data_IF_495154147459
#
_entry.id   IF_495154147459
#
_cell.length_a   1.000
_cell.length_b   1.000
_cell.length_c   1.000
_cell.angle_alpha   90.00
_cell.angle_beta   90.00
_cell.angle_gamma   90.00
#
_symmetry.space_group_name_H-M   'P 1'
#
loop_
_entity.id
_entity.type
_entity.pdbx_description
1 polymer ?
#
# COMPACT_ATOMS: atom_id res chain seq x y z
N UNK A 1 -25.44 7.26 17.45
CA UNK A 1 -24.34 7.91 17.63
C UNK A 1 -22.97 7.40 17.21
N UNK A 2 -22.49 6.82 16.46
CA UNK A 2 -21.22 5.77 16.61
C UNK A 2 -20.85 6.39 17.44
N UNK A 3 -19.85 4.72 17.89
CA UNK A 3 -19.26 4.88 19.60
C UNK A 3 -18.04 4.86 18.37
N UNK A 4 -17.52 4.84 17.13
CA UNK A 4 -16.14 4.75 16.58
C UNK A 4 -16.62 5.52 15.19
N UNK A 5 -15.52 6.18 15.31
CA UNK A 5 -15.15 6.90 13.13
C UNK A 5 -13.82 6.66 13.07
N UNK A 6 -13.54 5.43 12.20
CA UNK A 6 -12.44 5.75 11.23
C UNK A 6 -12.24 6.04 10.09
N UNK A 7 -11.25 6.83 10.44
CA UNK A 7 -10.80 7.55 9.21
C UNK A 7 -9.41 7.19 8.20
N UNK A 8 -9.85 6.57 7.09
CA UNK A 8 -8.87 5.64 5.99
C UNK A 8 -9.43 3.88 5.89
N UNK A 9 -10.23 4.21 5.11
CA UNK A 9 -10.55 2.75 4.71
C UNK A 9 -9.02 1.51 3.88
N UNK A 10 -8.07 1.81 4.69
CA UNK A 10 -6.82 0.63 4.21
C UNK A 10 -7.24 -0.36 5.20
N UNK A 11 -5.93 -1.50 4.67
CA UNK A 11 -6.34 -2.71 5.72
C UNK A 11 -6.48 -2.19 6.52
N UNK A 12 -5.76 -1.03 7.35
CA UNK A 12 -5.64 -1.30 8.93
C UNK A 12 -7.05 -0.76 9.31
N UNK A 13 -7.73 0.07 8.77
CA UNK A 13 -8.72 0.76 9.05
C UNK A 13 -9.89 0.48 9.12
N UNK A 14 -9.87 -0.67 8.00
CA UNK A 14 -10.78 -1.83 7.99
C UNK A 14 -10.80 -2.78 9.01
N UNK A 15 -9.40 -3.64 9.12
CA UNK A 15 -9.52 -4.44 9.91
C UNK A 15 -9.64 -3.54 11.09
N UNK A 16 -9.59 -2.75 12.36
CA UNK A 16 -10.38 -1.98 12.94
C UNK A 16 -11.51 -1.90 13.37
N UNK A 17 -12.29 -1.62 12.40
CA UNK A 17 -13.55 -1.43 12.00
C UNK A 17 -13.84 -2.58 12.09
N UNK A 18 -13.82 -4.00 11.55
CA UNK A 18 -13.91 -4.79 11.99
C UNK A 18 -14.12 -5.76 13.06
N UNK A 19 -13.07 -5.64 13.72
CA UNK A 19 -12.48 -5.58 15.14
C UNK A 19 -13.64 -5.21 15.79
N UNK A 20 -13.96 -3.66 16.16
CA UNK A 20 -14.80 -2.81 16.72
C UNK A 20 -16.15 -3.05 16.60
N UNK A 21 -16.43 -3.68 15.46
CA UNK A 21 -17.55 -3.85 15.01
C UNK A 21 -18.20 -5.55 15.60
N UNK A 22 -17.51 -6.15 15.55
CA UNK A 22 -17.30 -7.30 16.21
C UNK A 22 -17.42 -7.81 17.78
N UNK A 23 -17.48 -6.27 18.53
CA UNK A 23 -17.59 -6.55 19.95
C UNK A 23 -18.51 -5.83 20.68
N UNK A 24 -19.34 -5.29 18.83
CA UNK A 24 -20.76 -4.66 19.11
C UNK A 24 -20.69 -3.11 19.27
N UNK A 25 -19.25 -2.31 19.03
CA UNK A 25 -19.40 -1.07 18.21
C UNK A 25 -19.72 -0.62 17.29
N UNK A 26 -21.09 0.54 17.62
CA UNK A 26 -21.27 0.85 15.93
C UNK A 26 -19.87 2.03 15.47
N UNK A 27 -19.74 1.75 14.64
CA UNK A 27 -18.61 1.89 13.44
C UNK A 27 -19.52 2.48 12.00
N UNK A 28 -18.43 3.43 11.76
CA UNK A 28 -18.24 4.61 10.11
C UNK A 28 -16.99 4.56 10.31
N UNK A 29 -17.25 4.34 8.95
CA UNK A 29 -15.30 4.34 8.30
C UNK A 29 -15.54 5.61 7.43
N UNK A 30 -14.72 6.30 7.18
CA UNK A 30 -14.62 7.53 6.14
C UNK A 30 -13.20 7.39 5.01
N UNK A 31 -13.59 7.21 4.25
CA UNK A 31 -12.48 7.35 2.87
C UNK A 31 -12.74 8.40 2.09
N UNK A 32 -10.99 8.59 1.26
CA UNK A 32 -11.27 10.00 1.12
C UNK A 32 -11.35 9.48 -0.40
N UNK A 33 -10.82 8.47 -0.94
CA UNK A 33 -11.29 8.09 -2.55
C UNK A 33 -12.55 7.55 -2.91
N UNK A 34 -12.42 6.91 -4.07
CA UNK A 34 -13.71 6.26 -4.13
C UNK A 34 -13.06 4.90 -4.55
N UNK A 35 -12.91 3.96 -3.65
CA UNK A 35 -12.10 2.68 -3.66
C UNK A 35 -11.48 2.61 -2.00
N UNK A 36 -11.59 1.20 -1.58
CA UNK A 36 -11.10 0.83 -0.42
C UNK A 36 -9.19 0.54 -1.04
N UNK A 37 -9.09 0.14 0.38
CA UNK A 37 -7.70 -0.38 0.11
C UNK A 37 -6.51 0.81 0.55
N UNK A 38 -6.28 1.75 -0.01
CA UNK A 38 -5.60 2.77 0.33
C UNK A 38 -4.12 2.33 -0.04
N UNK A 39 -2.90 1.94 0.24
CA UNK A 39 -1.85 2.15 -0.79
C UNK A 39 -1.89 0.45 -1.32
N UNK A 40 -2.87 -0.43 -1.12
CA UNK A 40 -3.12 -1.34 -1.49
C UNK A 40 -4.13 -1.20 -3.09
N UNK A 41 -3.59 -1.31 -3.87
CA UNK A 41 -4.50 -1.53 -5.26
C UNK A 41 -3.97 -2.05 -6.23
N UNK A 42 -4.80 -2.96 -6.93
CA UNK A 42 -4.70 -3.97 -7.95
C UNK A 42 -5.50 -3.59 -9.08
N UNK A 43 -4.46 -4.17 -10.07
CA UNK A 43 -5.07 -4.11 -11.37
C UNK A 43 -5.75 -5.10 -11.97
N UNK A 44 -6.51 -5.04 -12.40
CA UNK A 44 -7.56 -6.44 -12.75
C UNK A 44 -7.77 -6.51 -14.24
N UNK A 45 -7.67 -7.83 -14.85
CA UNK A 45 -7.67 -8.62 -16.36
C UNK A 45 -8.77 -9.23 -16.04
N UNK A 46 -9.12 -10.13 -17.22
CA UNK A 46 -9.69 -11.28 -17.37
C UNK A 46 -8.69 -12.76 -16.45
N UNK A 47 -7.57 -12.15 -16.68
CA UNK A 47 -6.82 -13.18 -16.16
C UNK A 47 -6.85 -13.27 -14.63
N UNK A 48 -7.23 -12.11 -14.30
CA UNK A 48 -6.75 -12.09 -12.45
C UNK A 48 -6.10 -10.72 -12.42
N UNK A 49 -5.46 -10.80 -10.84
CA UNK A 49 -5.39 -9.74 -10.48
C UNK A 49 -3.64 -9.12 -10.18
N UNK A 50 -3.07 -7.95 -10.55
CA UNK A 50 -1.56 -7.47 -10.33
C UNK A 50 -1.69 -6.31 -9.63
N UNK A 51 -0.65 -6.77 -8.79
CA UNK A 51 -0.81 -5.53 -7.35
C UNK A 51 0.16 -4.28 -7.57
N UNK A 52 -0.29 -3.16 -8.06
CA UNK A 52 0.26 -2.04 -8.30
C UNK A 52 1.01 -1.15 -7.07
N UNK A 53 0.51 -1.93 -4.90
CA UNK A 53 0.67 -1.47 -4.67
C UNK A 53 1.76 -2.49 -3.98
N UNK A 54 1.77 -2.63 -2.61
CA UNK A 54 2.21 -4.39 -1.75
C UNK A 54 1.76 -5.54 -2.79
N UNK A 55 2.88 -6.27 -3.21
CA UNK A 55 2.48 -7.53 -3.77
C UNK A 55 2.82 -8.86 -3.43
N UNK A 56 3.51 -9.08 -2.20
CA UNK A 56 3.93 -10.09 -1.46
C UNK A 56 3.68 -9.92 -0.30
N UNK A 57 3.48 -11.28 0.76
CA UNK A 57 3.78 -11.38 2.12
C UNK A 57 4.13 -12.73 2.03
N UNK A 58 4.54 -12.26 4.23
CA UNK A 58 5.75 -13.76 4.25
C UNK A 58 4.89 -14.34 5.58
N UNK A 59 3.65 -15.24 5.22
CA UNK A 59 2.96 -15.90 6.30
C UNK A 59 3.86 -16.68 7.41
N UNK A 60 5.16 -17.34 6.65
CA UNK A 60 5.87 -18.47 7.95
C UNK A 60 6.83 -16.97 8.95
N UNK A 61 6.28 -15.43 8.62
CA UNK A 61 7.24 -14.76 9.94
C UNK A 61 6.36 -13.35 9.65
N UNK A 62 4.77 -13.33 9.48
CA UNK A 62 3.67 -12.47 9.18
C UNK A 62 2.38 -13.18 10.03
N UNK A 63 2.39 -13.54 11.19
CA UNK A 63 1.46 -14.24 11.89
C UNK A 63 0.22 -14.06 11.39
N UNK A 64 -0.11 -12.32 11.33
CA UNK A 64 -1.49 -11.54 11.04
C UNK A 64 -1.83 -11.67 9.70
N UNK A 65 -1.25 -11.66 8.89
CA UNK A 65 -1.35 -11.54 7.31
C UNK A 65 -1.56 -13.43 7.33
N UNK A 66 -0.81 -14.47 7.87
CA UNK A 66 -1.04 -15.71 7.56
C UNK A 66 -2.54 -16.07 8.39
N UNK A 67 -3.28 -15.40 9.62
CA UNK A 67 -4.47 -15.45 9.86
C UNK A 67 -5.12 -15.11 8.79
N UNK A 68 -5.12 -14.01 8.26
CA UNK A 68 -6.47 -12.76 7.55
C UNK A 68 -6.49 -13.56 6.06
N UNK A 69 -5.42 -13.74 5.32
CA UNK A 69 -5.43 -15.10 4.76
C UNK A 69 -5.82 -16.15 4.40
N UNK A 70 -6.49 -17.00 5.27
CA UNK A 70 -6.85 -18.22 6.01
C UNK A 70 -8.21 -18.17 6.18
N UNK A 71 -8.37 -16.94 7.24
CA UNK A 71 -9.66 -16.24 7.44
C UNK A 71 -10.53 -16.21 6.39
N UNK A 72 -10.09 -15.80 5.05
CA UNK A 72 -10.69 -15.66 4.07
C UNK A 72 -10.65 -16.59 3.26
N UNK A 73 -9.75 -17.25 3.24
CA UNK A 73 -10.37 -18.56 2.29
C UNK A 73 -9.33 -18.38 1.23
N UNK A 74 -8.26 -17.48 1.37
CA UNK A 74 -7.29 -17.02 0.11
C UNK A 74 -6.26 -18.03 -0.10
N UNK A 75 -5.85 -18.70 -1.48
CA UNK A 75 -4.65 -19.15 -1.74
C UNK A 75 -3.72 -18.41 -2.10
N UNK A 76 -2.54 -18.74 -1.18
CA UNK A 76 -1.11 -18.38 -2.10
C UNK A 76 -0.31 -18.96 -2.94
N UNK A 77 0.33 -18.21 -3.44
CA UNK A 77 1.49 -18.92 -4.53
C UNK A 77 2.58 -18.06 -4.70
N UNK A 78 3.43 -18.87 -4.69
CA UNK A 78 4.93 -18.80 -4.79
C UNK A 78 5.14 -17.75 -5.62
N UNK A 79 6.15 -16.47 -5.14
CA UNK A 79 7.06 -15.48 -6.24
C UNK A 79 7.89 -16.75 -7.21
N UNK A 80 7.30 -16.33 -8.63
CA UNK A 80 8.19 -17.19 -9.72
C UNK A 80 9.88 -16.07 -9.60
N UNK A 81 10.60 -16.97 -9.06
CA UNK A 81 12.09 -16.96 -9.66
C UNK A 81 13.29 -17.77 -9.94
N UNK A 82 12.67 -19.17 -10.71
CA UNK A 82 12.75 -19.57 -11.27
C UNK A 82 13.99 -19.94 -12.55
N UNK A 83 15.18 -19.75 -13.25
CA UNK A 83 15.76 -19.08 -14.41
C UNK A 83 16.83 -18.37 -13.81
N UNK A 84 17.37 -17.81 -15.07
CA UNK A 84 18.37 -16.59 -14.87
C UNK A 84 17.83 -15.35 -14.57
N UNK A 85 18.35 -14.96 -13.95
CA UNK A 85 18.37 -13.74 -13.48
C UNK A 85 19.50 -12.60 -13.95
N UNK A 86 19.20 -11.36 -14.30
CA UNK A 86 19.51 -10.64 -15.10
C UNK A 86 20.50 -9.27 -13.90
N UNK A 87 21.42 -9.05 -14.37
CA UNK A 87 22.17 -7.64 -13.64
C UNK A 87 22.58 -6.51 -14.46
N UNK A 88 21.96 -5.48 -14.45
CA UNK A 88 22.69 -4.38 -15.04
C UNK A 88 23.07 -3.29 -14.59
N UNK A 89 24.20 -3.18 -15.21
CA UNK A 89 25.43 -2.43 -14.21
C UNK A 89 24.96 -0.59 -14.98
N UNK A 90 25.76 -0.13 -14.32
CA UNK A 90 25.17 1.54 -14.48
C UNK A 90 25.82 2.11 -15.92
N UNK A 91 26.81 1.52 -16.46
CA UNK A 91 26.98 1.36 -17.78
C UNK A 91 26.30 0.90 -18.84
N UNK A 92 25.27 0.05 -18.14
CA UNK A 92 24.20 -0.32 -19.05
C UNK A 92 24.38 -1.85 -19.41
N UNK A 93 25.29 -2.42 -18.96
CA UNK A 93 26.02 -3.98 -19.57
C UNK A 93 25.38 -5.17 -19.15
N UNK A 94 24.60 -5.70 -19.16
CA UNK A 94 23.46 -6.67 -18.96
C UNK A 94 24.73 -7.85 -18.69
N UNK A 95 24.22 -8.75 -17.41
CA UNK A 95 24.84 -9.74 -17.38
C UNK A 95 24.07 -10.78 -16.85
N UNK A 96 23.40 -12.00 -17.47
CA UNK A 96 23.18 -12.85 -16.77
C UNK A 96 23.50 -14.55 -16.09
N UNK A 97 22.53 -14.12 -14.75
CA UNK A 97 23.35 -15.03 -13.83
C UNK A 97 22.64 -16.26 -13.63
N UNK A 98 23.30 -17.68 -13.75
CA UNK A 98 22.57 -18.50 -13.43
C UNK A 98 21.01 -18.55 -12.12
N UNK A 99 20.82 -17.99 -11.12
CA UNK A 99 20.02 -17.69 -10.92
C UNK A 99 19.96 -16.60 -9.82
N UNK A 100 18.56 -16.13 -9.52
CA UNK A 100 18.72 -14.79 -8.41
C UNK A 100 19.40 -15.11 -7.12
N UNK A 101 18.82 -13.93 -6.07
CA UNK A 101 18.52 -14.15 -5.04
C UNK A 101 17.51 -14.68 -4.39
N UNK A 102 17.65 -15.90 -4.10
CA UNK A 102 16.18 -16.19 -3.35
C UNK A 102 16.16 -15.70 -1.75
N UNK A 103 14.99 -15.28 -1.58
CA UNK A 103 14.39 -14.79 -0.68
C UNK A 103 14.01 -16.22 0.43
N UNK A 104 14.85 -16.09 2.23
CA UNK A 104 14.31 -17.13 3.16
C UNK A 104 13.51 -16.31 4.34
N UNK A 105 12.44 -16.76 4.48
CA UNK A 105 11.36 -17.17 3.90
C UNK A 105 11.30 -16.81 2.32
N UNK A 106 10.44 -17.83 1.72
CA UNK A 106 10.09 -17.25 0.62
C UNK A 106 9.20 -16.41 0.06
N UNK A 107 9.24 -15.08 -0.31
CA UNK A 107 8.27 -14.18 -0.70
C UNK A 107 6.82 -15.25 -1.63
N UNK A 108 5.81 -14.83 -0.97
CA UNK A 108 4.15 -15.65 -1.46
C UNK A 108 3.81 -14.01 -2.17
N UNK A 109 2.53 -14.45 -3.17
CA UNK A 109 1.67 -13.69 -3.04
C UNK A 109 0.28 -14.18 -3.40
N UNK A 110 -0.73 -13.46 -3.17
CA UNK A 110 -2.42 -13.75 -2.82
C UNK A 110 -3.28 -13.73 -4.39
N UNK A 111 -3.90 -14.85 -4.43
CA UNK A 111 -4.22 -15.18 -5.59
C UNK A 111 -5.41 -14.02 -5.52
N UNK A 112 -5.60 -13.48 -6.80
CA UNK A 112 -6.56 -12.70 -6.90
C UNK A 112 -6.26 -11.17 -6.14
N UNK A 113 -4.73 -11.02 -5.61
CA UNK A 113 -4.01 -10.05 -5.40
C UNK A 113 -3.88 -9.35 -3.90
N UNK A 114 -3.57 -8.37 -3.31
CA UNK A 114 -3.72 -8.15 -2.02
C UNK A 114 -4.89 -7.29 -2.24
N UNK A 115 -5.82 -6.81 -2.92
CA UNK A 115 -7.11 -6.47 -3.17
C UNK A 115 -8.10 -7.05 -2.53
N UNK A 116 -7.89 -8.74 -2.51
CA UNK A 116 -8.88 -9.26 -2.27
C UNK A 116 -8.68 -9.60 -0.73
N UNK A 117 -7.61 -10.08 -0.17
CA UNK A 117 -7.50 -9.61 1.37
C UNK A 117 -8.43 -8.37 2.12
N UNK A 118 -8.31 -7.23 1.03
CA UNK A 118 -8.96 -6.05 1.56
C UNK A 118 -10.29 -6.12 1.63
N UNK A 119 -10.61 -6.77 -0.09
CA UNK A 119 -12.25 -7.13 -0.08
C UNK A 119 -12.51 -8.05 0.95
N UNK A 120 -12.02 -9.05 1.79
CA UNK A 120 -12.47 -10.23 2.15
C UNK A 120 -12.34 -9.13 3.26
N UNK A 121 -11.46 -8.57 3.76
CA UNK A 121 -11.94 -7.62 5.14
C UNK A 121 -12.96 -6.81 5.15
N UNK A 122 -13.27 -6.14 4.47
CA UNK A 122 -14.47 -5.20 3.90
C UNK A 122 -15.75 -6.03 4.57
N UNK A 123 -15.96 -6.99 3.64
CA UNK A 123 -17.38 -7.82 3.35
C UNK A 123 -17.64 -8.74 4.84
N UNK A 124 -16.41 -8.56 6.12
CA UNK A 124 -17.35 -8.47 7.41
C UNK A 124 -18.11 -7.17 8.03
N UNK A 125 -18.40 -6.16 7.43
CA UNK A 125 -18.60 -5.05 7.47
C UNK A 125 -19.82 -5.12 7.50
N UNK A 126 -21.11 -4.75 7.66
CA UNK A 126 -22.52 -4.08 7.33
C UNK A 126 -22.79 -2.93 6.23
N UNK A 127 -23.89 -3.03 5.25
CA UNK A 127 -23.67 -2.27 4.12
C UNK A 127 -23.75 -0.89 4.24
N UNK A 128 -23.12 -0.07 3.92
CA UNK A 128 -23.24 1.66 4.45
C UNK A 128 -22.25 2.18 5.39
N UNK A 129 -21.49 0.88 6.06
CA UNK A 129 -20.12 1.20 7.07
C UNK A 129 -19.65 2.23 6.72
N UNK A 130 -19.08 1.74 5.86
CA UNK A 130 -17.94 2.51 4.93
C UNK A 130 -18.53 3.23 3.79
N UNK A 131 -18.07 4.46 4.02
CA UNK A 131 -18.13 5.77 3.42
C UNK A 131 -17.35 5.72 2.29
N UNK A 132 -17.26 6.08 1.06
CA UNK A 132 -16.16 6.03 0.27
C UNK A 132 -16.33 7.77 -0.23
N UNK A 133 -15.46 8.57 -0.76
CA UNK A 133 -15.66 9.62 -0.63
C UNK A 133 -15.99 10.73 -0.40
N UNK A 134 -15.52 10.70 1.06
CA UNK A 134 -15.41 11.94 2.49
C UNK A 134 -13.77 11.61 2.84
N UNK A 135 -13.75 12.65 2.20
CA UNK A 135 -12.27 13.40 2.58
C UNK A 135 -12.51 13.92 3.66
N UNK A 136 -12.15 13.44 5.02
CA UNK A 136 -12.09 14.48 6.51
C UNK A 136 -11.24 15.37 5.97
N UNK A 137 -11.58 16.95 6.93
CA UNK A 137 -10.72 17.97 7.06
C UNK A 137 -10.46 18.22 8.23
N UNK A 138 -11.41 18.35 9.05
CA UNK A 138 -11.38 18.50 10.96
C UNK A 138 -11.96 17.78 11.84
N UNK A 139 -11.20 17.74 12.62
CA UNK A 139 -11.73 16.82 13.63
C UNK A 139 -11.70 18.24 15.28
N UNK A 140 -12.64 18.04 15.87
CA UNK A 140 -12.92 18.84 17.03
C UNK A 140 -13.65 17.96 18.36
N UNK A 141 -12.80 18.25 19.43
CA UNK A 141 -13.23 17.78 20.81
C UNK A 141 -14.72 18.75 21.27
N UNK A 142 -15.79 17.59 21.26
CA UNK A 142 -16.96 18.14 21.92
C UNK A 142 -17.24 17.44 23.07
N UNK A 143 -18.35 18.15 23.84
CA UNK A 143 -18.36 17.63 25.54
C UNK A 143 -18.71 16.18 25.67
N UNK A 144 -19.11 15.60 24.48
CA UNK A 144 -19.44 13.91 24.82
C UNK A 144 -18.57 12.98 23.90
N UNK A 145 -17.69 13.59 22.84
CA UNK A 145 -16.61 12.89 21.81
C UNK A 145 -16.36 13.69 20.97
N UNK A 146 -16.01 13.50 19.99
CA UNK A 146 -15.80 14.14 18.64
C UNK A 146 -16.65 14.62 17.55
N UNK A 147 -16.57 15.97 17.19
CA UNK A 147 -16.93 16.08 15.88
C UNK A 147 -15.88 16.01 14.25
N UNK A 148 -16.45 15.14 13.33
CA UNK A 148 -15.58 14.94 12.08
C UNK A 148 -16.24 15.42 10.69
N UNK A 149 -15.47 16.47 10.69
CA UNK A 149 -16.07 17.08 9.33
C UNK A 149 -15.43 16.62 8.00
N UNK A 150 -16.46 16.24 7.25
CA UNK A 150 -15.58 15.69 5.85
C UNK A 150 -15.83 16.27 4.77
N UNK A 151 -15.39 16.97 3.79
CA UNK A 151 -15.45 17.55 2.43
C UNK A 151 -16.22 15.97 1.22
N UNK A 152 -17.52 16.17 1.23
CA UNK A 152 -17.95 14.82 0.08
C UNK A 152 -17.95 15.48 -1.23
N UNK A 153 -19.21 14.63 -2.50
CA UNK A 153 -19.75 14.52 -3.28
C UNK A 153 -20.68 15.03 -3.06
N UNK A 154 -21.51 15.80 -2.42
CA UNK A 154 -22.52 16.29 -1.53
C UNK A 154 -22.37 17.31 -1.20
N UNK A 155 -21.39 18.07 -1.32
CA UNK A 155 -21.34 19.05 -0.33
C UNK A 155 -20.43 18.66 1.52
N UNK A 156 -20.34 19.27 1.81
CA UNK A 156 -19.43 19.63 3.88
C UNK A 156 -20.40 18.59 4.47
N UNK A 157 -19.92 17.53 5.21
CA UNK A 157 -20.45 17.17 6.27
C UNK A 157 -19.95 16.77 7.45
N UNK A 158 -21.08 16.79 8.77
CA UNK A 158 -20.23 16.30 10.13
C UNK A 158 -20.85 15.37 10.78
N UNK A 159 -20.19 14.42 11.33
CA UNK A 159 -20.40 13.34 12.16
C UNK A 159 -19.89 13.36 13.09
N UNK A 160 -20.90 13.04 14.11
CA UNK A 160 -20.35 13.06 15.58
C UNK A 160 -20.02 11.27 16.14
N UNK A 161 -19.05 11.18 17.09
CA UNK A 161 -19.02 10.09 17.59
C UNK A 161 -18.38 9.67 19.04
N UNK A 162 -18.08 8.95 19.61
CA UNK A 162 -17.35 9.05 20.78
C UNK A 162 -16.07 9.15 21.11
N UNK A 163 -15.70 8.35 20.13
CA UNK A 163 -13.76 8.61 19.71
C UNK A 163 -14.12 8.29 18.20
N UNK A 164 -12.52 8.63 17.98
CA UNK A 164 -12.22 8.79 16.15
C UNK A 164 -10.63 8.05 16.13
N UNK A 165 -10.22 6.59 15.13
CA UNK A 165 -9.40 6.34 15.00
C UNK A 165 -8.75 6.80 13.64
N UNK A 166 -7.67 7.28 13.82
CA UNK A 166 -6.79 7.98 12.66
C UNK A 166 -6.19 6.69 11.83
N UNK A 167 -6.23 6.01 10.88
CA UNK A 167 -6.02 4.85 10.25
C UNK A 167 -5.03 5.30 8.93
N UNK A 168 -4.59 6.55 9.23
CA UNK A 168 -3.59 7.15 8.26
C UNK A 168 -2.06 7.37 8.21
N UNK A 169 -1.44 7.30 7.29
CA UNK A 169 -0.22 7.64 7.12
C UNK A 169 0.18 9.01 8.17
N UNK A 170 1.41 8.88 8.84
CA UNK A 170 1.42 10.15 10.15
C UNK A 170 1.60 11.69 9.33
N UNK A 171 2.21 11.89 8.65
CA UNK A 171 2.48 12.82 7.60
C UNK A 171 0.87 13.73 6.77
N UNK A 172 0.18 12.78 6.55
CA UNK A 172 -1.39 12.88 6.28
C UNK A 172 -2.34 13.56 7.19
N UNK A 173 -2.04 13.36 8.86
CA UNK A 173 -2.53 13.55 9.52
C UNK A 173 -2.42 15.14 9.83
N UNK A 174 -1.43 15.59 9.58
CA UNK A 174 -0.81 16.84 9.80
C UNK A 174 -1.60 17.99 8.45
N UNK A 175 -2.35 17.25 7.81
CA UNK A 175 -3.53 18.08 6.47
C UNK A 175 -4.84 17.76 7.33
N UNK A 176 -5.09 17.06 8.45
CA UNK A 176 -6.64 17.22 9.00
C UNK A 176 -6.44 18.59 9.92
N UNK A 177 -7.25 19.86 10.13
CA UNK A 177 -7.39 20.32 11.76
C UNK A 177 -7.68 19.68 12.44
N UNK A 178 -7.33 19.71 13.41
CA UNK A 178 -7.51 19.24 15.18
C UNK A 178 -7.87 20.57 15.77
N UNK A 179 -8.83 20.47 16.39
CA UNK A 179 -9.52 21.78 17.46
C UNK A 179 -9.91 20.88 19.14
N UNK A 180 -9.26 21.09 19.73
CA UNK A 180 -7.97 22.13 20.01
C UNK A 180 -7.01 21.71 19.37
N UNK A 181 -5.78 22.38 19.17
CA UNK A 181 -4.85 21.73 18.59
C UNK A 181 -4.34 20.86 19.12
N UNK A 182 -3.62 19.56 18.45
CA UNK A 182 -2.52 19.05 19.18
C UNK A 182 -1.19 19.41 19.86
N UNK A 183 -0.50 18.87 20.64
CA UNK A 183 0.31 20.06 21.43
C UNK A 183 1.56 19.62 20.15
N UNK A 184 2.63 20.68 20.27
CA UNK A 184 3.55 20.88 18.71
C UNK A 184 4.36 19.54 19.50
N UNK A 185 5.00 19.36 20.45
CA UNK A 185 5.48 17.74 20.13
C UNK A 185 5.31 16.87 19.69
N UNK A 186 3.62 16.81 19.61
CA UNK A 186 2.89 15.70 18.74
C UNK A 186 2.87 15.96 17.46
N UNK A 187 2.63 16.80 16.90
CA UNK A 187 2.39 17.48 15.44
C UNK A 187 4.06 17.65 14.71
N UNK A 188 5.00 17.60 15.86
CA UNK A 188 6.49 17.53 15.10
C UNK A 188 6.65 16.27 15.22
N UNK A 189 6.55 15.07 15.72
CA UNK A 189 6.71 13.65 15.88
C UNK A 189 5.65 13.22 14.42
N UNK A 190 4.57 13.26 14.46
CA UNK A 190 4.02 12.99 13.12
C UNK A 190 4.26 13.52 11.60
N UNK A 191 4.71 14.79 11.60
CA UNK A 191 5.48 15.40 10.49
C UNK A 191 7.08 14.46 9.91
N UNK A 192 7.60 14.27 10.78
CA UNK A 192 8.99 13.79 10.96
C UNK A 192 8.74 12.27 10.20
N UNK A 193 7.40 11.21 10.88
CA UNK A 193 7.79 9.93 10.02
C UNK A 193 7.17 9.61 8.98
N UNK A 194 7.77 8.63 8.29
CA UNK A 194 7.80 8.86 6.80
C UNK A 194 6.74 7.90 6.06
N UNK A 195 6.00 7.47 5.43
CA UNK A 195 5.29 6.28 5.04
C UNK A 195 6.37 5.79 3.79
N UNK A 196 6.54 4.47 4.14
CA UNK A 196 7.32 3.50 3.12
C UNK A 196 7.31 3.83 2.04
N UNK A 197 5.98 3.62 1.36
CA UNK A 197 5.95 3.64 0.20
C UNK A 197 5.38 4.78 -0.15
N UNK A 198 5.40 5.66 0.59
CA UNK A 198 4.93 7.10 -0.03
C UNK A 198 5.66 7.60 -1.18
N UNK A 199 6.96 7.32 -1.10
CA UNK A 199 8.13 8.30 -1.98
C UNK A 199 7.92 7.16 -3.09
N UNK A 200 7.45 6.34 -3.51
CA UNK A 200 7.54 4.74 -4.52
C UNK A 200 6.78 4.87 -5.55
N UNK A 201 7.07 4.34 -6.49
CA UNK A 201 6.18 4.08 -7.86
C UNK A 201 6.96 2.82 -8.09
N UNK A 202 5.54 2.17 -9.10
CA UNK A 202 5.63 1.15 -9.31
C UNK A 202 5.00 0.77 -10.70
N UNK A 203 6.01 0.04 -11.52
CA UNK A 203 5.55 -0.44 -13.55
C UNK A 203 4.64 -1.64 -13.71
N UNK A 204 3.81 -2.22 -13.81
CA UNK A 204 3.55 -3.46 -14.60
C UNK A 204 3.24 -3.51 -16.23
N UNK A 205 3.77 -4.37 -16.43
CA UNK A 205 3.98 -4.67 -18.28
C UNK A 205 3.08 -5.78 -18.46
N UNK A 206 1.81 -5.74 -19.33
CA UNK A 206 1.31 -7.23 -19.60
C UNK A 206 1.54 -7.45 -21.14
N UNK A 207 1.85 -9.19 -21.28
CA UNK A 207 2.23 -9.33 -22.34
C UNK A 207 1.13 -10.86 -22.65
N UNK A 208 1.05 -11.38 -23.79
CA UNK A 208 0.28 -12.58 -24.26
C UNK A 208 1.10 -13.63 -23.54
N UNK A 209 2.12 -14.06 -23.18
CA UNK A 209 2.83 -15.33 -23.15
C UNK A 209 3.93 -14.86 -22.19
N UNK A 210 4.70 -15.70 -21.23
CA UNK A 210 5.55 -15.33 -20.34
C UNK A 210 6.72 -16.09 -21.55
N UNK A 211 6.88 -15.17 -22.59
CA UNK A 211 8.35 -15.84 -23.51
C UNK A 211 9.78 -15.72 -22.57
N UNK A 212 9.95 -14.57 -21.40
CA UNK A 212 11.32 -14.76 -20.91
C UNK A 212 11.32 -16.10 -20.37
N UNK A 213 10.49 -17.03 -19.94
CA UNK A 213 10.44 -18.54 -19.35
C UNK A 213 11.14 -19.53 -20.59
N UNK A 214 10.63 -19.43 -21.34
CA UNK A 214 10.94 -20.19 -22.77
C UNK A 214 12.62 -19.79 -23.13
N UNK A 215 13.47 -18.47 -22.77
CA UNK A 215 14.79 -17.95 -22.87
C UNK A 215 15.57 -18.81 -21.66
N UNK A 216 14.59 -19.70 -20.97
CA UNK A 216 15.48 -19.68 -18.84
C UNK A 216 15.48 -18.47 -18.42
N UNK A 217 14.59 -17.80 -18.45
CA UNK A 217 15.08 -16.29 -17.52
C UNK A 217 14.06 -16.27 -16.46
N UNK A 218 14.23 -15.60 -15.18
CA UNK A 218 13.14 -16.14 -14.68
C UNK A 218 12.01 -14.65 -14.41
N UNK A 219 12.56 -13.57 -15.46
CA UNK A 219 11.74 -12.50 -15.56
C UNK A 219 12.32 -11.42 -14.24
N UNK A 220 13.35 -11.76 -13.61
CA UNK A 220 14.06 -11.90 -12.40
C UNK A 220 14.69 -10.32 -12.72
N UNK A 221 15.20 -9.31 -12.70
CA UNK A 221 16.01 -8.41 -12.47
C UNK A 221 16.66 -7.22 -11.71
N UNK A 222 17.45 -6.81 -11.60
CA UNK A 222 18.62 -6.06 -10.46
C UNK A 222 19.27 -5.02 -11.80
N UNK A 223 18.62 -3.69 -11.45
CA UNK A 223 19.30 -2.45 -12.82
C UNK A 223 19.88 -1.55 -12.19
N UNK A 224 20.88 -1.19 -12.50
CA UNK A 224 21.05 0.48 -11.89
C UNK A 224 21.29 1.38 -13.37
N UNK A 225 20.58 0.95 -14.25
CA UNK A 225 20.40 1.69 -15.47
C UNK A 225 18.48 1.95 -15.85
N UNK A 226 18.20 3.54 -16.29
CA UNK A 226 16.92 2.99 -16.17
C UNK A 226 16.34 3.30 -15.20
N UNK A 227 14.91 3.72 -15.39
CA UNK A 227 13.80 4.06 -14.78
C UNK A 227 13.37 2.97 -13.93
N UNK A 228 13.62 1.18 -14.17
CA UNK A 228 13.91 0.38 -13.12
C UNK A 228 14.58 0.09 -12.15
N UNK A 229 14.41 -0.38 -11.06
CA UNK A 229 15.55 -0.70 -10.07
C UNK A 229 15.50 -1.82 -10.08
N UNK A 230 14.37 -2.56 -9.82
CA UNK A 230 14.18 -4.38 -9.14
C UNK A 230 13.02 -4.77 -10.23
N UNK A 231 13.19 -5.38 -10.74
CA UNK A 231 11.88 -6.42 -11.61
C UNK A 231 11.47 -7.59 -11.36
N UNK A 232 10.45 -8.36 -11.60
CA UNK A 232 10.50 -9.23 -11.22
C UNK A 232 8.94 -9.67 -12.30
N UNK A 233 9.05 -10.94 -12.24
CA UNK A 233 7.65 -11.62 -12.78
C UNK A 233 6.41 -11.47 -11.80
N UNK A 234 5.08 -10.98 -12.63
CA UNK A 234 4.26 -10.81 -12.13
C UNK A 234 3.30 -11.90 -12.79
N UNK A 235 3.28 -12.82 -13.29
CA UNK A 235 2.55 -13.54 -14.17
C UNK A 235 1.57 -14.78 -13.41
N UNK A 236 0.92 -14.94 -13.82
CA UNK A 236 -0.07 -15.89 -12.56
C UNK A 236 -0.58 -17.13 -13.09
N UNK A 237 -0.29 -18.34 -12.21
CA UNK A 237 -0.35 -19.73 -12.29
C UNK A 237 -1.36 -19.78 -13.30
N UNK A 238 -1.34 -21.14 -14.38
CA UNK A 238 -2.22 -21.05 -15.44
C UNK A 238 -3.07 -20.11 -16.43
N UNK A 239 -2.67 -18.88 -16.57
CA UNK A 239 -2.96 -17.76 -16.93
C UNK A 239 -1.63 -17.68 -18.37
N UNK A 240 -2.90 -17.48 -19.69
CA UNK A 240 -1.59 -17.14 -21.06
C UNK A 240 -1.26 -16.11 -20.47
N UNK A 241 -1.94 -14.72 -19.81
CA UNK A 241 -1.65 -13.95 -20.14
C UNK A 241 0.00 -13.61 -18.88
N UNK A 242 0.85 -12.97 -19.44
CA UNK A 242 1.88 -12.68 -18.52
C UNK A 242 2.34 -11.54 -17.90
N UNK A 243 2.81 -11.14 -17.51
CA UNK A 243 3.31 -9.86 -16.56
C UNK A 243 5.06 -9.73 -16.04
N UNK A 244 5.40 -8.37 -16.03
CA UNK A 244 6.26 -8.08 -15.71
C UNK A 244 5.91 -7.09 -14.66
N UNK A 245 6.99 -6.96 -13.40
CA UNK A 245 6.35 -5.23 -13.09
C UNK A 245 7.99 -5.25 -12.66
N UNK A 246 8.40 -3.74 -12.06
CA UNK A 246 9.37 -2.97 -11.47
C UNK A 246 9.24 -2.25 -10.79
N UNK A 247 9.95 -1.86 -9.55
CA UNK A 247 9.98 -0.74 -8.84
C UNK A 247 10.74 0.07 -9.06
N UNK A 248 10.65 1.62 -9.15
CA UNK A 248 11.43 2.83 -9.93
C UNK A 248 12.14 2.73 -8.37
N UNK A 249 13.67 2.96 -9.83
CA UNK A 249 14.78 3.38 -8.77
C UNK A 249 15.55 4.99 -8.84
N UNK A 250 14.30 5.76 -10.31
CA UNK A 250 14.17 7.07 -10.30
C UNK A 250 13.54 7.89 -9.06
N UNK A 251 13.98 9.15 -9.23
CA UNK A 251 13.44 9.80 -7.94
C UNK A 251 12.13 10.35 -8.12
N UNK A 252 10.96 10.71 -7.39
CA UNK A 252 9.59 11.39 -7.57
C UNK A 252 9.73 12.80 -8.69
N UNK A 253 10.79 13.11 -8.50
CA UNK A 253 10.82 14.74 -9.35
C UNK A 253 11.00 14.48 -10.66
N UNK A 254 12.40 13.67 -10.81
CA UNK A 254 12.17 12.69 -12.34
C UNK A 254 11.46 12.16 -13.07
N UNK A 255 10.62 11.05 -12.46
CA UNK A 255 9.50 10.48 -12.80
C UNK A 255 8.21 11.41 -13.69
N UNK A 256 8.43 12.54 -12.51
CA UNK A 256 6.79 13.30 -12.82
C UNK A 256 7.77 14.38 -14.18
N UNK A 257 8.71 14.56 -14.18
CA UNK A 257 9.58 15.38 -15.03
C UNK A 257 9.52 14.65 -16.45
N UNK A 258 9.83 13.44 -16.27
CA UNK A 258 9.77 12.03 -17.60
C UNK A 258 8.35 12.01 -17.51
N UNK A 259 7.16 11.87 -17.22
CA UNK A 259 5.98 11.25 -17.14
C UNK A 259 5.63 10.89 -18.37
N UNK A 260 5.35 11.95 -19.32
CA UNK A 260 5.00 11.33 -20.61
C UNK A 260 5.59 10.23 -21.69
N UNK A 261 7.14 10.21 -21.12
CA UNK A 261 8.12 9.66 -22.10
C UNK A 261 8.04 8.34 -20.94
N UNK A 262 7.54 7.66 -19.77
CA UNK A 262 7.53 6.69 -19.05
C UNK A 262 7.05 5.59 -19.73
N UNK A 263 6.25 4.99 -20.23
CA UNK A 263 6.29 3.98 -20.84
C UNK A 263 7.11 3.54 -22.03
N UNK A 264 7.44 4.47 -23.01
CA UNK A 264 8.50 3.70 -23.76
C UNK A 264 9.84 3.54 -23.40
N UNK A 265 10.16 4.66 -22.22
CA UNK A 265 11.66 4.07 -21.50
C UNK A 265 11.10 3.10 -20.61
N UNK A 266 10.13 2.57 -20.18
CA UNK A 266 10.19 1.16 -19.57
C UNK A 266 10.06 0.47 -20.17
N UNK A 267 9.00 0.32 -21.46
CA UNK A 267 9.21 -0.62 -22.34
C UNK A 267 10.85 -1.35 -23.01
N UNK A 268 11.66 0.19 -23.55
CA UNK A 268 12.83 -0.40 -23.99
C UNK A 268 13.85 -0.74 -22.91
N UNK A 269 13.64 -0.70 -21.53
CA UNK A 269 13.87 -0.92 -20.15
C UNK A 269 13.75 -2.73 -20.47
N UNK A 270 12.88 -3.11 -20.93
CA UNK A 270 12.77 -4.60 -20.47
C UNK A 270 13.26 -5.53 -21.72
N UNK A 271 13.18 -4.91 -22.70
CA UNK A 271 13.40 -5.14 -24.26
C UNK A 271 14.80 -5.07 -23.96
N UNK A 272 15.67 -4.34 -23.42
CA UNK A 272 17.34 -4.67 -23.05
C UNK A 272 17.56 -5.62 -22.10
N UNK A 273 16.47 -6.33 -20.81
CA UNK A 273 16.85 -7.11 -19.94
C UNK A 273 16.41 -8.98 -20.73
N UNK A 274 15.05 -8.47 -21.37
CA UNK A 274 14.67 -10.06 -20.99
C UNK A 274 14.27 -9.87 -22.47
N UNK A 275 14.93 -9.30 -23.63
CA UNK A 275 14.73 -9.60 -25.09
C UNK A 275 13.64 -8.60 -25.59
N UNK A 276 13.44 -8.58 -27.27
CA UNK A 276 12.94 -7.84 -27.85
C UNK A 276 11.65 -7.70 -27.77
N UNK A 277 10.84 -8.94 -27.31
CA UNK A 277 9.80 -9.20 -27.15
C UNK A 277 9.06 -8.31 -26.02
N UNK A 278 10.56 -8.34 -24.90
CA UNK A 278 9.60 -7.37 -23.66
C UNK A 278 9.28 -6.15 -23.99
N UNK A 279 10.12 -5.97 -25.12
CA UNK A 279 10.65 -4.09 -25.50
C UNK A 279 9.02 -3.75 -26.14
N UNK A 280 8.18 -4.86 -26.18
CA UNK A 280 7.21 -4.47 -27.33
C UNK A 280 5.19 -5.28 -25.68
N UNK A 281 5.41 -4.78 -25.36
CA UNK A 281 4.20 -4.93 -23.71
C UNK A 281 3.14 -4.52 -24.50
N UNK A 282 2.20 -5.21 -24.79
CA UNK A 282 0.50 -4.64 -25.03
C UNK A 282 0.39 -3.08 -24.06
N UNK A 283 0.21 -3.34 -22.88
CA UNK A 283 0.08 -2.32 -21.85
C UNK A 283 0.96 -1.98 -20.59
N UNK A 284 1.59 -0.93 -20.99
CA UNK A 284 2.31 -0.65 -19.19
C UNK A 284 1.46 0.25 -18.21
N UNK A 285 1.59 0.00 -17.74
CA UNK A 285 0.46 0.69 -16.45
C UNK A 285 1.61 1.03 -15.35
N UNK A 286 1.52 2.08 -14.79
CA UNK A 286 2.25 3.04 -13.58
C UNK A 286 1.73 3.32 -12.67
N UNK A 287 2.00 3.26 -11.27
CA UNK A 287 1.27 3.49 -10.05
C UNK A 287 2.26 4.84 -9.61
N UNK A 288 2.26 5.91 -9.35
CA UNK A 288 2.94 6.79 -8.96
C UNK A 288 2.55 7.49 -7.58
N UNK A 289 3.03 6.51 -6.47
CA UNK A 289 2.37 7.11 -4.80
C UNK A 289 2.74 7.84 -4.53
N UNK A 290 3.88 8.74 -4.85
CA UNK A 290 4.65 10.01 -4.84
C UNK A 290 3.67 10.70 -5.00
N UNK A 291 2.63 11.08 -5.97
CA UNK A 291 2.24 11.89 -6.62
C UNK A 291 0.32 11.23 -6.14
N UNK A 292 0.20 10.81 -5.17
CA UNK A 292 -1.25 10.30 -4.73
C UNK A 292 -0.96 10.78 -3.82
N UNK A 293 -2.45 11.70 -3.12
CA UNK A 293 -2.62 12.93 -2.24
C UNK A 293 -3.12 12.82 -0.69
N UNK A 294 -3.94 11.34 -1.00
CA UNK A 294 -4.28 10.64 0.04
C UNK A 294 -2.89 9.43 0.74
N UNK A 295 -1.78 9.62 0.27
CA UNK A 295 -0.60 8.40 0.60
C UNK A 295 0.35 8.78 0.66
N UNK A 296 0.75 10.24 0.30
CA UNK A 296 2.48 10.75 -0.06
C UNK A 296 1.57 12.63 0.34
N UNK A 297 3.02 13.25 0.91
CA UNK A 297 3.53 14.54 1.15
C UNK A 297 4.31 14.73 0.01
N UNK A 298 4.87 16.09 0.51
CA UNK A 298 5.89 16.75 -0.63
C UNK A 298 7.01 16.09 0.41
N UNK A 299 6.99 16.30 1.77
CA UNK A 299 8.53 16.23 2.45
C UNK A 299 7.94 14.20 2.32
N UNK A 300 7.79 13.44 1.67
CA UNK A 300 7.96 12.02 1.47
C UNK A 300 8.55 12.11 0.53
N UNK A 301 8.95 13.22 -0.54
CA UNK A 301 9.57 12.77 -1.67
C UNK A 301 11.15 12.63 -1.60
N UNK A 302 11.72 13.05 0.08
CA UNK A 302 12.99 13.38 0.10
C UNK A 302 13.40 12.03 0.91
N UNK A 303 12.39 10.97 1.14
CA UNK A 303 12.66 9.66 2.04
C UNK A 303 14.00 9.27 1.13
N UNK A 304 14.82 8.35 2.06
CA UNK A 304 15.87 7.78 1.73
C UNK A 304 14.88 6.57 1.66
N UNK A 305 15.91 4.61 0.96
CA UNK A 305 15.82 3.85 0.09
C UNK A 305 15.47 2.55 1.88
N UNK A 306 16.33 3.46 2.54
CA UNK A 306 16.17 2.58 3.89
C UNK A 306 14.95 2.58 4.45
N UNK A 307 14.30 1.12 4.91
CA UNK A 307 13.39 0.95 5.89
C UNK A 307 13.13 1.39 7.54
N UNK A 308 12.53 2.47 7.45
CA UNK A 308 12.44 3.08 8.56
C UNK A 308 11.92 2.23 10.06
N UNK A 309 12.70 3.09 10.98
CA UNK A 309 12.43 2.18 12.17
C UNK A 309 11.14 3.02 12.85
N UNK A 310 9.74 2.20 12.92
CA UNK A 310 8.60 3.41 13.44
C UNK A 310 8.71 2.72 14.72
N UNK A 311 8.01 4.14 15.46
CA UNK A 311 7.57 3.91 16.90
C UNK A 311 5.95 4.61 17.14
N UNK A 312 5.00 3.87 17.94
CA UNK A 312 4.05 4.16 18.43
C UNK A 312 3.77 5.66 18.77
N UNK A 313 3.06 6.78 18.25
CA UNK A 313 2.39 7.89 18.89
C UNK A 313 2.01 7.93 19.81
N UNK A 314 1.78 8.39 21.34
CA UNK A 314 0.80 8.40 22.49
C UNK A 314 0.75 9.40 22.03
N UNK A 315 -1.11 10.44 22.17
CA UNK A 315 -1.83 11.17 21.83
C UNK A 315 -1.93 11.50 23.69
N UNK A 316 -1.42 13.06 24.35
CA UNK A 316 -1.77 12.98 26.23
C UNK A 316 -3.19 13.19 26.03
N UNK A 317 -3.59 13.37 27.16
CA UNK A 317 -4.94 13.97 27.26
C UNK A 317 -4.96 15.16 27.07
N UNK A 318 -6.04 16.20 26.54
CA UNK A 318 -7.76 14.91 26.34
C UNK A 318 -7.62 14.28 25.26
N UNK A 319 -6.88 14.08 24.33
CA UNK A 319 -6.78 13.57 22.60
C UNK A 319 -6.69 12.00 23.16
N UNK A 320 -5.62 11.30 23.72
CA UNK A 320 -5.37 9.87 23.73
C UNK A 320 -6.90 9.27 24.21
N UNK A 321 -7.33 9.87 25.33
CA UNK A 321 -9.17 9.41 25.23
C UNK A 321 -10.12 9.06 24.07
N UNK A 322 -9.69 10.24 23.51
CA UNK A 322 -10.80 10.22 21.81
C UNK A 322 -10.31 9.89 20.84
N UNK A 323 -9.08 10.24 20.64
CA UNK A 323 -8.58 10.03 19.24
C UNK A 323 -7.31 8.73 19.31
N UNK A 324 -7.32 7.57 18.34
CA UNK A 324 -6.35 6.52 18.60
C UNK A 324 -5.78 6.25 17.22
N UNK A 325 -4.13 6.42 17.37
CA UNK A 325 -3.68 6.79 15.88
C UNK A 325 -3.56 5.06 15.72
N UNK A 326 -3.51 4.89 14.14
CA UNK A 326 -3.57 3.70 13.93
C UNK A 326 -2.56 3.46 12.35
N UNK A 327 -2.37 2.76 11.64
CA UNK A 327 -2.02 2.75 10.33
C UNK A 327 -0.96 1.95 10.76
N UNK A 328 0.29 1.28 9.67
CA UNK A 328 1.12 0.32 9.27
C UNK A 328 2.22 1.11 10.49
N UNK A 329 2.47 2.30 10.14
CA UNK A 329 3.33 3.13 10.95
C UNK A 329 3.45 3.55 12.37
N UNK A 330 2.77 3.22 13.09
CA UNK A 330 2.11 3.02 14.61
C UNK A 330 2.61 1.46 14.63
N UNK A 331 2.92 0.62 13.77
CA UNK A 331 3.58 -0.54 14.31
C UNK A 331 5.01 -0.48 14.77
N UNK A 332 5.41 -1.06 16.08
CA UNK A 332 6.54 -1.00 16.64
C UNK A 332 7.71 -2.67 15.34
N UNK A 333 6.44 -3.50 15.20
CA UNK A 333 7.17 -4.79 14.76
C UNK A 333 6.16 -4.33 13.11
N UNK A 334 7.02 -4.72 11.86
CA UNK A 334 7.07 -4.52 10.50
C UNK A 334 5.89 -3.29 10.32
N UNK A 335 6.15 -1.92 10.59
CA UNK A 335 5.66 -1.02 10.27
C UNK A 335 6.26 -1.04 9.29
N UNK A 336 4.96 -0.21 8.27
CA UNK A 336 4.86 0.34 7.05
C UNK A 336 4.66 -0.89 6.18
N UNK A 337 4.58 -2.08 6.85
CA UNK A 337 3.97 -3.40 6.22
C UNK A 337 2.69 -3.42 5.89
N UNK A 338 1.67 -4.49 5.57
CA UNK A 338 0.65 -5.39 5.82
C UNK A 338 0.26 -5.70 7.54
N UNK A 339 1.44 -6.33 7.40
CA UNK A 339 1.37 -7.01 8.96
C UNK A 339 1.44 -5.83 10.09
N UNK A 340 2.26 -5.02 9.83
CA UNK A 340 2.26 -3.78 10.79
C UNK A 340 0.58 -3.24 10.79
N UNK A 341 -0.27 -2.51 9.32
CA UNK A 341 -1.23 -2.77 9.42
C UNK A 341 -2.24 -2.91 10.19
N UNK A 342 -2.26 -4.85 10.29
CA UNK A 342 -2.74 -5.30 11.03
C UNK A 342 -2.59 -5.30 12.35
N UNK A 343 -1.29 -5.49 12.34
CA UNK A 343 -0.77 -5.36 14.44
C UNK A 343 -1.39 -3.36 14.93
N UNK A 344 -1.39 -2.95 14.01
CA UNK A 344 -1.55 -1.43 14.48
C UNK A 344 -3.52 -1.52 14.98
N UNK A 345 -4.01 -1.81 13.68
CA UNK A 345 -5.41 -2.27 13.86
C UNK A 345 -5.81 -3.16 15.52
N UNK A 346 -5.38 -3.83 15.86
CA UNK A 346 -5.65 -5.02 16.65
C UNK A 346 -5.28 -4.25 18.29
N UNK A 347 -3.50 -3.15 18.19
CA UNK A 347 -3.63 -2.47 19.31
C UNK A 347 -4.58 -1.52 19.80
N UNK A 348 -5.30 -1.03 18.36
CA UNK A 348 -6.62 0.31 18.48
C UNK A 348 -7.41 -0.68 19.18
N UNK A 349 -7.63 -1.51 18.69
CA UNK A 349 -8.88 -2.08 19.70
C UNK A 349 -9.33 -2.42 21.02
N UNK A 350 -8.02 -2.38 21.85
CA UNK A 350 -7.81 -3.01 22.96
C UNK A 350 -7.89 -1.56 23.83
N UNK A 351 -7.66 -0.13 23.18
CA UNK A 351 -7.40 0.95 23.70
C UNK A 351 -9.24 1.84 23.62
#
# INVERSE_FOLDING_TARGET
MPDLIVIGAGLSGLALARAAAGRGAEVVVLEARARIGGRVLSHRTEAGAYDLGPAWVWPAIQPRIARAVHAAGLALIEQAEAGGFIYQDQAGRTQRLPHGFAQEPPSLRITGGIGALVEAVATGLAPGVVRLEHAVRRIALTGSGVAVAAETRSGPMTLHAARAALALPPRLIGGIEIAPALPPSVQAALAVVPGWMAGQAKALALYDRPFWRDAGLSGSAFSQAGPLGELHDASLPGAAEAALFGFFSWPPALRVARRAALPELIARQFGTLFGAEAGRPREVIIQDWATEPFTATEADHANGNAHPDYRPIALPAPWGERITLAGAEMAPEFGGYLEGALAAAEAAVIA
#
